data_IF_329989606955
#
_entry.id   IF_329989606955
#
_cell.length_a   1.000
_cell.length_b   1.000
_cell.length_c   1.000
_cell.angle_alpha   90.00
_cell.angle_beta   90.00
_cell.angle_gamma   90.00
#
_symmetry.space_group_name_H-M   'P 1'
#
loop_
_entity.id
_entity.type
_entity.pdbx_description
1 polymer ?
#
# COMPACT_ATOMS: atom_id res chain seq x y z
N UNK A 1 -12.47 -38.49 13.30
CA UNK A 1 -12.99 -37.25 12.30
C UNK A 1 -12.55 -35.75 13.23
N UNK A 2 -11.45 -35.24 12.97
CA UNK A 2 -11.14 -34.07 13.43
C UNK A 2 -11.58 -33.02 12.65
N UNK A 3 -12.28 -31.72 12.87
CA UNK A 3 -13.00 -30.80 12.61
C UNK A 3 -11.72 -29.94 12.70
N UNK A 4 -11.30 -29.15 11.46
CA UNK A 4 -10.58 -27.88 11.42
C UNK A 4 -10.91 -27.26 12.06
N UNK A 5 -10.29 -26.16 13.30
CA UNK A 5 -10.54 -25.08 13.91
C UNK A 5 -10.66 -23.74 13.08
N UNK A 6 -11.84 -23.49 12.17
CA UNK A 6 -11.66 -22.30 11.76
C UNK A 6 -10.83 -20.58 12.90
N UNK A 7 -10.07 -20.39 13.34
CA UNK A 7 -9.46 -19.61 13.78
C UNK A 7 -9.61 -18.19 12.82
N UNK A 8 -10.92 -17.88 12.55
CA UNK A 8 -11.01 -16.51 11.85
C UNK A 8 -11.16 -15.85 13.36
N UNK A 9 -10.24 -14.96 13.41
CA UNK A 9 -10.16 -13.97 14.46
C UNK A 9 -11.34 -12.48 14.31
N UNK A 10 -12.65 -12.39 14.50
CA UNK A 10 -13.29 -11.21 13.90
C UNK A 10 -11.95 -10.02 14.04
N UNK A 11 -11.50 -9.10 13.36
CA UNK A 11 -11.60 -7.55 13.89
C UNK A 11 -12.16 -7.38 14.73
N UNK A 12 -12.28 -6.68 15.87
CA UNK A 12 -12.60 -6.40 17.09
C UNK A 12 -13.45 -4.98 16.22
N UNK A 13 -14.53 -4.93 16.42
CA UNK A 13 -15.01 -3.91 15.94
C UNK A 13 -15.43 -2.83 16.58
N UNK A 14 -14.74 -2.64 18.00
CA UNK A 14 -14.11 -1.17 18.46
C UNK A 14 -13.04 -0.99 17.66
N UNK A 15 -11.88 -1.68 17.27
CA UNK A 15 -10.88 -1.32 16.03
C UNK A 15 -11.17 -0.43 14.96
N UNK A 16 -12.53 -0.77 14.05
CA UNK A 16 -12.51 -0.24 13.36
C UNK A 16 -13.47 0.81 13.48
N UNK A 17 -14.62 1.22 14.34
CA UNK A 17 -14.58 2.13 14.82
C UNK A 17 -13.73 3.18 15.51
N UNK A 18 -12.96 3.02 16.34
CA UNK A 18 -11.71 3.59 16.00
C UNK A 18 -11.27 4.22 15.36
N UNK A 19 -10.88 3.60 14.04
CA UNK A 19 -10.29 3.90 13.10
C UNK A 19 -11.23 5.18 12.36
N UNK A 20 -12.68 4.80 12.19
CA UNK A 20 -13.60 5.63 11.15
C UNK A 20 -13.48 6.53 11.98
N UNK A 21 -13.84 6.88 13.36
CA UNK A 21 -14.26 8.30 14.10
C UNK A 21 -12.75 8.49 13.51
N UNK A 22 -11.42 8.22 13.46
CA UNK A 22 -10.24 9.08 13.87
C UNK A 22 -10.47 9.59 12.21
N UNK A 23 -10.77 8.99 11.35
CA UNK A 23 -10.53 9.09 9.93
C UNK A 23 -11.50 10.66 9.86
N UNK A 24 -12.94 10.53 10.15
CA UNK A 24 -13.92 11.30 10.14
C UNK A 24 -13.49 12.81 11.14
N UNK A 25 -12.77 12.77 12.01
CA UNK A 25 -11.86 13.66 12.42
C UNK A 25 -10.96 14.18 11.83
N UNK A 26 -10.73 13.96 10.84
CA UNK A 26 -8.96 14.73 9.63
C UNK A 26 -9.87 14.57 8.22
N UNK A 27 -10.60 14.04 7.87
CA UNK A 27 -11.39 14.57 6.54
C UNK A 27 -12.46 14.84 7.01
N UNK A 28 -13.48 14.67 7.65
CA UNK A 28 -15.32 15.17 7.70
C UNK A 28 -15.88 14.13 6.93
N UNK A 29 -17.15 13.94 7.65
CA UNK A 29 -17.82 13.01 6.89
C UNK A 29 -18.15 13.09 5.51
N UNK A 30 -18.58 13.94 5.19
CA UNK A 30 -18.67 14.21 3.81
C UNK A 30 -17.89 14.26 2.93
N UNK A 31 -16.63 13.95 3.18
CA UNK A 31 -15.54 13.85 1.91
C UNK A 31 -15.17 12.54 2.50
N UNK A 32 -15.45 11.84 3.39
CA UNK A 32 -15.36 10.20 2.90
C UNK A 32 -16.76 9.48 2.57
N UNK A 33 -17.87 10.25 3.35
CA UNK A 33 -18.64 9.62 2.21
C UNK A 33 -18.89 9.17 0.56
N UNK A 34 -18.18 9.53 -0.35
CA UNK A 34 -17.75 9.20 -1.51
C UNK A 34 -17.15 7.76 -1.50
N UNK A 35 -16.26 7.83 -0.26
CA UNK A 35 -15.44 6.29 0.13
C UNK A 35 -14.00 7.04 -0.14
N UNK A 36 -13.15 5.84 0.03
CA UNK A 36 -11.44 6.39 0.56
C UNK A 36 -11.12 4.96 0.31
N UNK A 37 -10.12 4.97 -0.37
CA UNK A 37 -9.20 4.18 -1.00
C UNK A 37 -7.48 3.80 0.83
N UNK A 38 -7.45 2.41 1.13
CA UNK A 38 -6.22 2.12 1.56
C UNK A 38 -4.94 2.02 1.08
N UNK A 39 -3.92 2.65 1.26
CA UNK A 39 -3.04 2.79 0.22
C UNK A 39 -1.22 2.24 1.51
N UNK A 40 -0.74 1.05 0.91
CA UNK A 40 0.40 0.66 2.16
C UNK A 40 1.30 1.85 1.75
N UNK A 41 1.84 2.48 2.92
CA UNK A 41 3.06 3.45 3.15
C UNK A 41 3.86 2.86 2.36
N UNK A 42 4.21 1.76 2.20
CA UNK A 42 5.74 1.38 1.46
C UNK A 42 5.47 1.75 -0.41
N UNK A 43 4.35 1.42 -0.61
CA UNK A 43 4.67 1.98 -2.08
C UNK A 43 4.96 3.25 -2.74
N UNK A 44 4.42 4.53 -2.02
CA UNK A 44 4.97 5.68 -2.05
C UNK A 44 6.11 6.00 -1.50
N UNK A 45 6.88 5.01 -0.47
CA UNK A 45 8.25 5.65 0.23
C UNK A 45 9.47 4.38 -1.03
N UNK A 46 8.59 3.90 -1.76
CA UNK A 46 9.24 2.30 -2.51
C UNK A 46 9.45 3.38 -3.42
N UNK A 47 8.68 4.27 -4.43
CA UNK A 47 8.44 4.60 -5.48
C UNK A 47 9.69 4.54 -6.44
N UNK A 48 10.73 5.04 -6.12
CA UNK A 48 12.44 4.63 -7.02
C UNK A 48 12.42 3.06 -7.20
N UNK A 49 12.63 2.35 -5.76
CA UNK A 49 13.01 1.16 -5.77
C UNK A 49 11.88 0.21 -6.90
N UNK A 50 10.83 1.09 -7.23
CA UNK A 50 9.87 0.32 -8.20
C UNK A 50 9.63 0.68 -9.67
N UNK A 51 10.85 1.79 -9.67
CA UNK A 51 11.01 2.11 -11.02
C UNK A 51 9.83 3.04 -11.83
N UNK A 52 9.06 3.60 -10.85
CA UNK A 52 7.98 4.16 -11.43
C UNK A 52 7.86 5.60 -11.52
N UNK A 53 7.50 6.31 -12.25
CA UNK A 53 7.33 7.64 -12.21
C UNK A 53 6.06 8.27 -11.72
N UNK A 54 5.81 9.66 -11.66
CA UNK A 54 4.35 10.18 -11.10
C UNK A 54 3.36 10.09 -11.53
N UNK A 55 3.03 9.77 -12.79
CA UNK A 55 2.13 9.16 -13.96
C UNK A 55 1.94 7.77 -13.61
N UNK A 56 2.88 7.31 -13.23
CA UNK A 56 2.87 5.41 -13.13
C UNK A 56 1.95 5.21 -11.73
N UNK A 57 2.46 5.61 -11.06
CA UNK A 57 2.03 6.08 -9.55
C UNK A 57 0.60 5.99 -9.38
N UNK A 58 0.17 7.37 -10.07
CA UNK A 58 -1.11 7.76 -9.99
C UNK A 58 -1.99 6.77 -10.42
N UNK A 59 -1.88 6.45 -11.38
CA UNK A 59 -2.26 4.71 -12.65
C UNK A 59 -2.47 3.83 -11.54
N UNK A 60 -1.58 3.61 -10.90
CA UNK A 60 -1.64 2.54 -9.77
C UNK A 60 -2.24 2.74 -8.61
N UNK A 61 -2.23 3.97 -8.24
CA UNK A 61 -3.08 4.09 -6.83
C UNK A 61 -4.89 3.98 -7.26
N UNK A 62 -5.23 4.85 -8.84
CA UNK A 62 -6.47 4.36 -9.32
C UNK A 62 -6.35 2.72 -9.14
N UNK A 63 -5.61 2.23 -10.05
CA UNK A 63 -6.24 0.66 -9.59
C UNK A 63 -6.31 -0.03 -8.63
N UNK A 64 -5.56 0.05 -7.68
CA UNK A 64 -5.77 0.22 -6.07
C UNK A 64 -7.13 0.47 -5.50
N UNK A 65 -7.59 1.75 -5.90
CA UNK A 65 -8.74 2.22 -5.50
C UNK A 65 -10.49 1.79 -6.49
N UNK A 66 -9.98 0.93 -7.23
CA UNK A 66 -11.13 -0.47 -8.14
C UNK A 66 -10.52 -1.52 -7.27
N UNK A 67 -10.26 -1.27 -6.70
CA UNK A 67 -9.30 -3.06 -6.00
C UNK A 67 -10.23 -3.17 -4.55
N UNK A 68 -11.34 -3.92 -5.00
CA UNK A 68 -12.48 -3.52 -3.40
C UNK A 68 -12.41 -4.77 -2.42
N UNK A 69 -12.09 -6.47 -3.53
CA UNK A 69 -12.39 -7.67 -2.10
C UNK A 69 -11.09 -8.18 -3.60
N UNK A 70 -10.78 -9.19 -2.95
CA UNK A 70 -10.13 -10.15 -3.19
C UNK A 70 -10.03 -11.33 -4.18
N UNK A 71 -10.91 -11.02 -4.84
CA UNK A 71 -11.61 -11.85 -5.90
C UNK A 71 -11.61 -11.63 -6.98
N UNK A 72 -12.16 -10.01 -6.87
CA UNK A 72 -12.49 -8.90 -8.19
C UNK A 72 -11.59 -8.23 -8.46
N UNK A 73 -10.96 -8.79 -9.61
CA UNK A 73 -9.84 -7.65 -10.31
C UNK A 73 -10.09 -6.30 -10.85
N UNK A 74 -9.57 -5.43 -10.62
CA UNK A 74 -9.67 -3.61 -11.22
C UNK A 74 -9.82 -4.12 -12.54
N UNK A 75 -10.89 -2.99 -12.97
CA UNK A 75 -11.21 -2.81 -14.58
C UNK A 75 -11.30 -1.86 -15.01
N UNK A 76 -10.65 -0.74 -14.16
CA UNK A 76 -11.03 0.57 -14.76
C UNK A 76 -10.81 1.01 -16.66
N UNK A 77 -11.47 1.45 -17.06
CA UNK A 77 -11.29 1.77 -19.40
C UNK A 77 -10.43 2.78 -18.46
N UNK A 78 -9.73 2.90 -19.58
CA UNK A 78 -8.27 3.56 -19.45
C UNK A 78 -8.95 5.29 -20.04
N UNK A 79 -10.19 5.22 -20.72
CA UNK A 79 -10.87 6.46 -21.41
C UNK A 79 -11.15 7.20 -19.84
N UNK A 80 -11.69 6.57 -19.23
CA UNK A 80 -12.36 6.88 -17.60
C UNK A 80 -10.91 7.11 -16.62
N UNK A 81 -9.48 6.46 -16.49
CA UNK A 81 -8.77 7.43 -16.07
C UNK A 81 -7.85 8.63 -16.55
N UNK A 82 -7.99 8.94 -18.04
CA UNK A 82 -7.65 9.45 -18.46
C UNK A 82 -8.09 10.86 -18.32
N UNK A 83 -9.59 10.64 -18.60
CA UNK A 83 -10.53 11.91 -17.73
C UNK A 83 -10.66 12.30 -16.48
N UNK A 84 -10.24 11.45 -15.73
CA UNK A 84 -10.15 11.32 -14.37
C UNK A 84 -8.25 12.47 -13.95
N UNK A 85 -7.61 11.98 -14.85
CA UNK A 85 -6.18 12.14 -14.59
C UNK A 85 -5.68 13.75 -15.45
N UNK A 86 -6.94 13.86 -16.66
CA UNK A 86 -6.72 15.64 -17.31
C UNK A 86 -5.10 14.92 -18.18
N UNK A 87 -5.34 13.51 -18.54
CA UNK A 87 -4.37 13.47 -19.24
C UNK A 87 -4.64 12.85 -20.65
N UNK A 88 -3.73 12.26 -21.55
CA UNK A 88 -4.83 11.34 -23.09
C UNK A 88 -4.81 10.04 -22.65
N UNK A 89 -5.46 9.45 -23.34
CA UNK A 89 -5.59 7.57 -23.64
C UNK A 89 -4.20 6.94 -23.77
N UNK A 90 -3.19 8.06 -24.89
CA UNK A 90 -2.04 7.48 -24.58
C UNK A 90 -0.80 7.53 -23.67
N UNK A 91 -1.38 8.64 -22.92
CA UNK A 91 -0.47 8.57 -21.49
C UNK A 91 -0.66 7.62 -20.43
N UNK A 92 -2.00 7.46 -20.51
CA UNK A 92 -2.63 6.11 -19.68
C UNK A 92 -1.86 4.92 -20.28
N UNK A 93 -2.11 4.56 -21.48
CA UNK A 93 -1.62 3.63 -21.94
C UNK A 93 -0.44 3.03 -21.90
N UNK A 94 0.47 4.06 -22.08
CA UNK A 94 2.10 3.56 -21.87
C UNK A 94 2.49 3.70 -20.24
N UNK A 95 1.93 4.52 -19.45
CA UNK A 95 1.75 3.95 -17.81
C UNK A 95 1.68 2.42 -17.61
N UNK A 96 0.44 2.22 -17.99
CA UNK A 96 -0.32 1.13 -18.05
C UNK A 96 0.87 -0.08 -18.65
N UNK A 97 1.17 0.26 -19.68
CA UNK A 97 2.72 -0.24 -20.23
C UNK A 97 3.89 -0.96 -19.13
N UNK A 98 4.29 0.66 -18.78
CA UNK A 98 5.26 0.61 -17.65
C UNK A 98 5.21 -0.65 -16.43
N UNK A 99 3.81 -0.46 -16.26
CA UNK A 99 3.78 -0.88 -15.15
C UNK A 99 3.38 -2.47 -14.97
N UNK A 100 3.41 -2.95 -16.42
CA UNK A 100 3.49 -4.36 -16.75
C UNK A 100 4.85 -4.85 -16.85
N UNK A 101 5.73 -3.67 -17.55
CA UNK A 101 7.07 -3.93 -17.83
C UNK A 101 7.87 -4.28 -16.86
N UNK A 102 7.63 -3.21 -15.95
CA UNK A 102 8.17 -3.57 -14.56
C UNK A 102 7.77 -4.63 -13.77
N UNK A 103 6.84 -5.38 -14.19
CA UNK A 103 6.09 -6.37 -13.14
C UNK A 103 4.88 -6.40 -12.04
N UNK A 104 4.78 -5.13 -12.27
CA UNK A 104 4.07 -4.44 -10.74
C UNK A 104 2.82 -4.60 -11.28
N UNK A 105 2.00 -5.12 -12.21
CA UNK A 105 0.39 -5.65 -12.88
C UNK A 105 0.58 -6.50 -14.09
N UNK A 106 -0.39 -7.34 -13.75
CA UNK A 106 -0.59 -8.49 -15.00
C UNK A 106 -2.34 -7.67 -15.38
N UNK A 107 -1.69 -7.83 -16.86
CA UNK A 107 -3.31 -7.26 -17.65
C UNK A 107 -3.83 -8.86 -18.14
N UNK A 108 -5.05 -8.81 -17.84
CA UNK A 108 -5.75 -10.05 -18.18
C UNK A 108 -6.72 -8.97 -18.98
N UNK A 109 -7.01 -10.00 -20.31
CA UNK A 109 -8.03 -9.20 -21.65
C UNK A 109 -9.33 -9.98 -21.30
N UNK A 110 -10.74 -9.36 -21.35
CA UNK A 110 -12.08 -9.19 -21.09
C UNK A 110 -12.52 -9.29 -22.57
N UNK A 111 -13.62 -9.85 -22.78
CA UNK A 111 -14.73 -9.80 -23.73
C UNK A 111 -16.06 -9.32 -23.36
N UNK A 112 -16.89 -8.91 -24.12
CA UNK A 112 -18.49 -8.67 -23.77
C UNK A 112 -19.05 -9.87 -23.79
N UNK A 113 -20.09 -10.61 -22.86
CA UNK A 113 -20.93 -11.67 -23.49
C UNK A 113 -21.49 -11.32 -25.03
N UNK A 114 -21.85 -10.31 -25.42
CA UNK A 114 -22.72 -10.05 -27.11
C UNK A 114 -20.97 -9.80 -28.03
N UNK A 115 -20.10 -10.25 -27.81
CA UNK A 115 -19.02 -9.62 -29.13
C UNK A 115 -18.40 -8.49 -28.34
N UNK A 116 -17.09 -8.02 -28.87
CA UNK A 116 -16.21 -6.96 -28.75
C UNK A 116 -15.84 -6.86 -27.34
N UNK A 117 -14.33 -6.12 -27.19
CA UNK A 117 -13.61 -5.57 -26.34
C UNK A 117 -14.40 -4.54 -25.15
N UNK A 118 -13.81 -5.59 -23.79
CA UNK A 118 -14.38 -4.78 -22.67
C UNK A 118 -13.12 -4.57 -22.46
N UNK A 119 -12.89 -3.77 -21.02
CA UNK A 119 -11.97 -3.06 -20.45
C UNK A 119 -10.87 -4.41 -19.69
N UNK A 120 -10.10 -4.38 -19.64
CA UNK A 120 -9.29 -5.25 -19.41
C UNK A 120 -8.94 -5.31 -17.80
N UNK A 121 -9.26 -6.62 -17.41
CA UNK A 121 -8.88 -6.62 -15.73
C UNK A 121 -7.09 -6.57 -15.22
N UNK A 122 -6.93 -5.83 -14.30
CA UNK A 122 -5.25 -5.96 -13.89
C UNK A 122 -5.22 -6.77 -12.61
N UNK A 123 -4.69 -7.37 -12.59
CA UNK A 123 -4.07 -8.06 -11.31
C UNK A 123 -3.29 -7.42 -10.66
N UNK A 124 -3.15 -7.48 -9.40
CA UNK A 124 -2.07 -6.65 -8.88
C UNK A 124 -1.11 -7.22 -7.62
N UNK A 125 -1.62 -9.25 -8.18
CA UNK A 125 -0.50 -9.57 -6.79
C UNK A 125 1.08 -9.78 -7.14
N UNK A 126 1.18 -9.52 -8.64
CA UNK A 126 3.02 -9.09 -8.89
C UNK A 126 3.32 -7.60 -7.79
N UNK A 127 2.22 -6.91 -7.57
CA UNK A 127 2.95 -5.27 -6.87
C UNK A 127 2.82 -6.29 -5.22
N UNK A 128 2.00 -7.09 -5.02
CA UNK A 128 2.33 -7.37 -3.14
C UNK A 128 3.24 -8.28 -3.26
N UNK A 129 3.61 -9.34 -4.04
CA UNK A 129 4.67 -10.20 -4.30
C UNK A 129 6.01 -9.13 -4.37
N UNK A 130 6.13 -8.12 -5.14
CA UNK A 130 7.59 -6.99 -5.09
C UNK A 130 7.65 -6.05 -4.00
N UNK A 131 6.33 -5.76 -3.42
CA UNK A 131 6.52 -5.09 -1.96
C UNK A 131 6.88 -5.17 -1.03
N UNK A 132 6.95 -7.22 -0.45
CA UNK A 132 7.03 -8.26 0.40
C UNK A 132 8.31 -7.72 0.97
N UNK A 133 9.56 -7.61 0.14
CA UNK A 133 11.04 -7.47 -0.05
C UNK A 133 11.51 -6.33 0.52
N UNK A 134 10.82 -5.22 -0.41
CA UNK A 134 11.29 -3.99 0.25
C UNK A 134 10.25 -3.03 1.73
N UNK A 135 9.11 -3.75 1.98
CA UNK A 135 8.71 -3.88 3.47
C UNK A 135 9.67 -4.49 4.63
N UNK A 136 10.16 -5.62 4.33
CA UNK A 136 10.38 -6.31 5.34
C UNK A 136 12.11 -5.29 5.56
N UNK A 137 12.95 -5.03 4.47
CA UNK A 137 14.06 -4.39 4.16
C UNK A 137 13.74 -3.18 5.29
N UNK A 138 12.36 -2.17 4.63
CA UNK A 138 12.04 -1.25 5.58
C UNK A 138 11.84 -1.23 7.21
N UNK A 139 11.55 -2.21 7.49
CA UNK A 139 11.33 -2.74 8.56
C UNK A 139 12.27 -1.98 9.38
N UNK A 140 13.46 -3.53 8.53
CA UNK A 140 14.73 -4.26 9.85
C UNK A 140 15.82 -2.42 9.81
N UNK A 141 15.48 -1.72 9.13
CA UNK A 141 15.89 -0.44 8.79
C UNK A 141 15.85 0.24 9.73
N UNK A 142 14.09 0.39 9.77
CA UNK A 142 13.48 1.33 11.02
C UNK A 142 13.97 0.75 11.92
N UNK A 143 14.13 -0.68 12.49
CA UNK A 143 14.46 -0.99 13.91
C UNK A 143 15.70 -0.80 14.39
N UNK A 144 16.39 -0.99 13.66
CA UNK A 144 18.32 -0.80 13.38
C UNK A 144 18.24 0.77 14.16
N UNK A 145 17.15 1.53 13.36
CA UNK A 145 17.72 3.25 13.65
C UNK A 145 17.19 3.34 15.01
N UNK A 146 15.73 3.02 15.40
CA UNK A 146 15.45 2.73 16.63
C UNK A 146 16.07 2.38 17.51
N UNK A 147 17.08 1.28 17.41
CA UNK A 147 17.59 0.64 18.76
C UNK A 147 19.26 1.50 18.48
N UNK A 148 19.77 2.03 17.52
CA UNK A 148 20.71 3.04 17.71
C UNK A 148 20.23 4.23 18.60
N UNK A 149 19.58 5.13 18.31
CA UNK A 149 18.36 6.08 18.95
C UNK A 149 18.31 5.64 20.37
N UNK A 150 18.00 4.55 20.73
CA UNK A 150 17.71 3.92 22.25
C UNK A 150 19.25 3.91 22.86
N UNK A 151 20.09 3.42 22.20
CA UNK A 151 21.74 2.78 22.73
C UNK A 151 22.23 4.27 23.07
N UNK A 152 22.24 5.37 22.20
CA UNK A 152 22.89 6.83 22.11
C UNK A 152 21.94 7.69 23.66
N UNK A 153 20.96 7.47 23.67
CA UNK A 153 19.77 8.05 24.86
C UNK A 153 19.95 7.67 26.04
N UNK A 154 20.83 6.45 26.39
CA UNK A 154 20.91 5.94 27.40
C UNK A 154 22.30 6.73 28.11
N UNK A 155 21.72 7.27 29.39
CA UNK A 155 22.51 7.55 30.12
C UNK A 155 23.48 6.92 30.39
N UNK A 156 24.92 7.39 29.99
CA UNK A 156 26.41 6.72 30.47
C UNK A 156 26.54 6.29 32.11
N UNK A 157 27.12 5.06 32.00
CA UNK A 157 26.88 4.87 33.71
C UNK A 157 27.63 5.93 33.99
N UNK A 158 27.07 6.86 34.53
CA UNK A 158 28.17 8.25 35.43
C UNK A 158 28.46 6.89 36.55
N UNK A 159 30.09 6.75 36.32
CA UNK A 159 31.10 6.80 36.83
C UNK A 159 31.04 6.89 38.68
N UNK A 160 30.60 5.31 38.86
CA UNK A 160 30.35 5.08 40.69
C UNK A 160 31.92 4.64 40.65
N UNK A 161 32.96 5.97 40.66
CA UNK A 161 34.51 5.76 41.05
C UNK A 161 35.11 7.06 41.89
N UNK A 162 34.22 7.31 43.08
CA UNK A 162 34.87 8.49 43.57
C UNK A 162 34.45 8.15 44.86
N UNK A 163 34.49 7.67 45.40
CA UNK A 163 34.00 7.44 47.46
C UNK A 163 34.85 5.88 48.04
N UNK A 164 35.86 5.86 47.84
CA UNK A 164 36.78 4.79 48.43
C UNK A 164 37.81 5.04 48.44
N UNK A 165 38.23 5.83 49.17
CA UNK A 165 39.89 6.46 49.33
C UNK A 165 39.53 7.99 50.18
N UNK A 166 38.71 7.75 51.71
CA UNK A 166 38.79 8.57 52.45
C UNK A 166 38.50 7.96 53.63
N UNK A 167 39.21 6.97 54.32
CA UNK A 167 39.49 6.78 55.28
C UNK A 167 41.00 6.14 55.38
#
# INVERSE_FOLDING_TARGET
>A
MVKPADNVVPLRPAAAEATKRSLEKRWSKEVLEPGFTFVPSVILRAQARLHIDAVELTVLLHLIDHWWDDNTMPFPSKKRLAERLGVSDKTIQRAMKRLEDEGLIRREPRSHASGGQASNRYDLSPLVERLKPIAEDMTKARDEAAATRRAASRPGLKRRQKDEKAS
#
